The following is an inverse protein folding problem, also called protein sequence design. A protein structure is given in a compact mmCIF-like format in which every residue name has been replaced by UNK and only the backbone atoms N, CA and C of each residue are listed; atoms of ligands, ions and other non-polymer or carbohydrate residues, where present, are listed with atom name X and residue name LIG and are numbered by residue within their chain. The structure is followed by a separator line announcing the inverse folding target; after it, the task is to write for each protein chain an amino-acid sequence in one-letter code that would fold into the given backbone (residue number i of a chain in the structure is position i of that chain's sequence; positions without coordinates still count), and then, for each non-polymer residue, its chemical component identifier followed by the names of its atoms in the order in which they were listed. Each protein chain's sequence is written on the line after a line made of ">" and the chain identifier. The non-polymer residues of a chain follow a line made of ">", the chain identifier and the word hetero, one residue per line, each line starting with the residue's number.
data_IF_747313825873
#
_entry.id   IF_747313825873
#
_cell.length_a   1.000
_cell.length_b   1.000
_cell.length_c   1.000
_cell.angle_alpha   90.00
_cell.angle_beta   90.00
_cell.angle_gamma   90.00
#
_symmetry.space_group_name_H-M   'P 1'
#
loop_
_entity.id
_entity.type
_entity.pdbx_description
1 polymer ?
#
# COMPACT_ATOMS: atom_id res chain seq x y z
N UNK A 1 -12.17 4.05 12.05
CA UNK A 1 -10.69 3.24 11.42
C UNK A 1 -10.90 2.99 9.96
N UNK A 2 -10.38 4.07 8.80
CA UNK A 2 -9.96 3.32 7.65
C UNK A 2 -9.16 2.09 7.50
N UNK A 3 -9.73 1.46 6.29
CA UNK A 3 -8.94 0.70 5.42
C UNK A 3 -7.57 1.03 5.65
N UNK A 4 -7.10 2.01 5.03
CA UNK A 4 -6.16 2.55 4.88
C UNK A 4 -5.22 2.57 6.88
N UNK A 5 -6.05 3.88 7.15
CA UNK A 5 -5.49 3.38 8.98
C UNK A 5 -4.97 1.83 9.35
N UNK A 6 -5.93 0.92 9.25
CA UNK A 6 -5.70 -0.13 9.70
C UNK A 6 -4.44 -0.94 8.85
N UNK A 7 -3.98 -0.71 7.26
CA UNK A 7 -3.09 -0.95 6.43
C UNK A 7 -1.06 -0.40 7.12
N UNK A 8 -1.79 0.64 7.18
CA UNK A 8 -0.77 1.48 7.84
C UNK A 8 -0.38 1.62 9.16
N UNK A 9 -1.23 0.83 10.24
CA UNK A 9 -0.66 0.67 11.96
C UNK A 9 0.04 -0.93 11.78
N UNK A 10 -0.20 -1.60 11.17
CA UNK A 10 0.48 -2.67 10.69
C UNK A 10 2.11 -2.39 10.19
N UNK A 11 2.11 -1.74 8.92
CA UNK A 11 3.30 -1.05 8.78
C UNK A 11 4.25 -0.47 9.28
N UNK A 12 3.51 -0.01 10.66
CA UNK A 12 4.48 0.95 11.77
C UNK A 12 4.50 -0.05 12.60
N UNK A 13 3.83 -0.69 12.99
CA UNK A 13 4.21 -2.11 14.16
C UNK A 13 5.54 -2.76 13.49
N UNK A 14 5.48 -3.41 12.21
CA UNK A 14 6.80 -4.04 11.56
C UNK A 14 7.91 -2.81 10.93
N UNK A 15 7.75 -1.56 10.99
CA UNK A 15 8.81 -0.48 11.65
C UNK A 15 9.76 -0.67 12.99
N UNK A 16 8.56 -0.43 14.03
CA UNK A 16 8.80 -0.22 15.19
C UNK A 16 9.90 -1.80 15.60
N UNK A 17 9.09 -3.19 15.28
CA UNK A 17 9.89 -4.27 15.69
C UNK A 17 11.42 -4.34 14.96
N UNK A 18 11.29 -3.57 13.24
CA UNK A 18 12.77 -3.87 13.13
C UNK A 18 13.46 -2.75 13.57
N UNK A 19 12.97 -1.68 14.28
CA UNK A 19 13.76 -0.77 14.97
C UNK A 19 14.47 -1.28 15.82
N UNK A 20 13.60 -1.71 16.57
CA UNK A 20 13.81 -2.72 17.98
C UNK A 20 14.96 -3.59 18.13
N UNK A 21 14.91 -4.21 16.96
CA UNK A 21 15.70 -5.23 16.65
C UNK A 21 17.33 -4.62 16.24
N UNK A 22 17.39 -3.72 15.45
CA UNK A 22 18.65 -3.20 14.65
C UNK A 22 19.44 -2.61 16.24
N UNK A 23 18.02 -1.91 16.98
CA UNK A 23 19.01 -0.99 18.04
C UNK A 23 19.68 -1.81 19.25
N UNK A 24 18.49 -2.88 19.50
CA UNK A 24 18.89 -4.11 20.59
C UNK A 24 19.51 -4.99 20.27
N UNK A 25 19.65 -5.78 19.43
CA UNK A 25 20.09 -7.32 19.21
C UNK A 25 18.44 -7.74 19.50
N UNK A 26 17.12 -7.70 19.66
CA UNK A 26 16.07 -8.44 20.24
C UNK A 26 15.46 -9.51 19.25
N UNK A 27 16.26 -11.01 19.07
CA UNK A 27 15.55 -11.87 17.88
C UNK A 27 14.03 -12.05 18.57
N UNK A 28 13.57 -11.63 19.45
CA UNK A 28 12.35 -11.52 19.77
C UNK A 28 11.35 -10.31 18.68
N UNK A 29 12.46 -9.38 18.27
CA UNK A 29 11.60 -8.43 17.92
C UNK A 29 11.70 -8.26 16.26
N UNK A 30 12.29 -9.13 15.86
CA UNK A 30 12.59 -9.61 14.55
C UNK A 30 11.58 -10.63 14.29
N UNK A 31 11.46 -11.58 15.21
CA UNK A 31 10.12 -12.62 14.80
C UNK A 31 8.74 -12.01 14.66
N UNK A 32 8.68 -11.05 15.84
CA UNK A 32 7.19 -10.06 15.64
C UNK A 32 7.34 -9.22 13.81
N UNK A 33 8.38 -8.52 13.87
CA UNK A 33 8.31 -8.16 12.81
C UNK A 33 8.16 -9.25 11.41
N UNK A 34 8.26 -10.29 11.66
CA UNK A 34 8.10 -11.33 10.64
C UNK A 34 6.92 -11.86 10.45
N UNK A 35 5.99 -12.14 11.65
CA UNK A 35 5.03 -12.29 12.17
C UNK A 35 3.90 -11.11 11.35
N UNK A 36 3.97 -10.07 11.84
CA UNK A 36 3.18 -9.07 11.10
C UNK A 36 3.25 -8.40 10.18
N UNK A 37 4.34 -8.97 9.15
CA UNK A 37 4.60 -8.89 7.45
C UNK A 37 3.79 -10.05 7.29
N UNK A 38 3.62 -11.24 7.73
CA UNK A 38 2.76 -11.77 7.63
C UNK A 38 1.10 -12.01 7.36
N UNK A 39 0.70 -11.29 8.09
CA UNK A 39 -0.31 -11.52 9.08
C UNK A 39 -0.88 -9.66 8.82
N UNK A 40 -0.08 -9.23 7.70
CA UNK A 40 -0.51 -7.60 7.78
C UNK A 40 -1.75 -7.99 6.62
N UNK A 41 -3.01 -6.93 7.24
CA UNK A 41 -4.31 -6.77 6.35
C UNK A 41 -3.68 -5.59 5.34
N UNK A 42 -4.45 -6.22 4.03
CA UNK A 42 -4.85 -5.73 3.10
C UNK A 42 -6.29 -5.71 2.56
N UNK A 43 -7.29 -4.55 2.37
CA UNK A 43 -8.26 -4.68 1.55
C UNK A 43 -8.62 -4.56 1.13
N UNK A 44 -9.78 -5.20 0.41
CA UNK A 44 -9.60 -5.54 -1.42
C UNK A 44 -11.47 -5.23 -1.67
N UNK A 45 -11.79 -4.50 -3.12
CA UNK A 45 -12.91 -4.73 -3.27
C UNK A 45 -13.06 -6.25 -4.27
N UNK A 46 -13.25 -6.55 -4.00
CA UNK A 46 -13.71 -8.05 -4.93
C UNK A 46 -12.77 -8.86 -5.01
N UNK A 47 -11.08 -8.33 -4.51
CA UNK A 47 -10.34 -9.07 -5.10
C UNK A 47 -9.63 -8.05 -6.31
N UNK A 48 -10.23 -7.36 -6.82
CA UNK A 48 -9.44 -6.50 -8.03
C UNK A 48 -8.76 -4.99 -7.80
N UNK A 49 -9.45 -4.59 -6.61
CA UNK A 49 -8.80 -3.49 -6.85
C UNK A 49 -8.27 -3.43 -4.57
N UNK A 50 -7.00 -2.84 -4.24
CA UNK A 50 -6.82 -2.72 -3.25
C UNK A 50 -7.38 -1.09 -2.83
N UNK A 51 -7.89 -1.75 -1.24
CA UNK A 51 -9.08 -0.11 -0.99
C UNK A 51 -8.04 0.89 -0.17
N UNK A 52 -7.05 1.13 -0.73
CA UNK A 52 -6.15 2.39 0.30
C UNK A 52 -6.08 3.35 -0.57
N UNK A 53 -5.24 4.29 0.55
CA UNK A 53 -5.35 5.91 -0.40
C UNK A 53 -4.70 6.06 -1.40
N UNK A 54 -4.13 5.12 -2.20
CA UNK A 54 -3.19 5.03 -3.57
C UNK A 54 -4.32 4.74 -4.34
N UNK A 55 -5.58 4.03 -4.39
CA UNK A 55 -6.77 4.17 -5.31
C UNK A 55 -7.14 5.30 -6.15
N UNK A 56 -7.61 6.59 -5.65
CA UNK A 56 -7.83 7.40 -5.77
C UNK A 56 -6.75 8.26 -6.86
N UNK A 57 -5.60 8.48 -6.62
CA UNK A 57 -4.47 8.86 -7.81
C UNK A 57 -4.26 7.97 -8.33
N UNK A 58 -3.94 6.62 -8.46
CA UNK A 58 -4.03 5.68 -9.62
C UNK A 58 -5.63 5.67 -10.37
N UNK A 59 -6.67 5.75 -10.42
CA UNK A 59 -7.81 6.08 -10.68
C UNK A 59 -7.86 7.32 -11.58
N UNK A 60 -7.33 8.34 -11.16
CA UNK A 60 -7.15 9.59 -11.85
C UNK A 60 -5.62 9.66 -12.77
N UNK A 61 -4.72 9.33 -12.08
CA UNK A 61 -3.88 9.14 -13.19
C UNK A 61 -4.20 7.81 -14.97
N UNK A 62 -4.25 7.31 -14.60
CA UNK A 62 -5.36 6.03 -15.75
C UNK A 62 -6.16 6.85 -16.54
N UNK A 63 -6.93 7.53 -15.92
CA UNK A 63 -8.31 8.31 -16.79
C UNK A 63 -7.67 9.57 -17.59
N UNK A 64 -6.17 10.29 -16.97
CA UNK A 64 -5.85 11.61 -17.36
C UNK A 64 -4.91 10.96 -18.95
N UNK A 65 -4.15 9.34 -18.46
CA UNK A 65 -3.48 8.94 -19.11
C UNK A 65 -4.37 8.66 -20.57
N UNK A 66 -5.47 8.04 -20.39
CA UNK A 66 -6.39 7.59 -21.16
C UNK A 66 -6.74 8.28 -21.93
N UNK A 67 -7.07 9.88 -21.57
CA UNK A 67 -7.52 11.26 -22.14
C UNK A 67 -7.08 11.38 -23.07
N UNK A 68 -5.22 12.06 -22.14
CA UNK A 68 -4.42 12.27 -23.55
C UNK A 68 -4.17 11.40 -24.57
N UNK A 69 -4.47 9.58 -24.65
CA UNK A 69 -4.11 8.98 -25.44
C UNK A 69 -4.93 9.29 -26.83
N UNK A 70 -6.41 9.62 -26.03
CA UNK A 70 -7.82 9.75 -27.12
C UNK A 70 -7.38 11.32 -27.81
N UNK A 71 -6.97 11.99 -27.12
CA UNK A 71 -6.68 13.35 -27.67
C UNK A 71 -5.16 13.28 -28.68
N UNK A 72 -4.47 13.32 -28.39
CA UNK A 72 -3.25 12.11 -29.57
C UNK A 72 -3.82 11.77 -30.75
N UNK A 73 -4.99 10.77 -30.84
CA UNK A 73 -4.89 9.92 -31.49
C UNK A 73 -6.36 11.02 -32.48
N UNK A 74 -7.24 11.93 -31.41
CA UNK A 74 -8.29 12.97 -32.82
C UNK A 74 -7.47 14.04 -33.08
N UNK A 75 -6.30 14.12 -32.48
CA UNK A 75 -5.32 15.02 -33.34
C UNK A 75 -4.69 14.98 -34.41
N UNK A 76 -4.05 13.31 -34.67
CA UNK A 76 -3.69 12.84 -35.52
C UNK A 76 -4.64 12.57 -36.75
N UNK A 77 -5.55 12.59 -36.38
CA UNK A 77 -6.39 12.54 -37.89
C UNK A 77 -7.48 14.24 -38.55
#
# INVERSE_FOLDING_TARGET
>A
MSCDEVEQQADELIRICTYIYIDTGDKKAVMLADMAKELRPTFSAAGFFKVNRRILPTFFANISTYLIILLQFKASF
#
